data_IF_915545049014
#
_entry.id   IF_915545049014
#
_cell.length_a   1.000
_cell.length_b   1.000
_cell.length_c   1.000
_cell.angle_alpha   90.00
_cell.angle_beta   90.00
_cell.angle_gamma   90.00
#
_symmetry.space_group_name_H-M   'P 1'
#
loop_
_entity.id
_entity.type
_entity.pdbx_description
1 polymer ?
#
# COMPACT_ATOMS: atom_id res chain seq x y z
N UNK A 1 9.07 8.61 -32.80
CA UNK A 1 8.91 8.91 -31.73
C UNK A 1 10.49 9.18 -31.20
N UNK A 2 10.40 10.58 -30.93
CA UNK A 2 11.25 11.20 -30.72
C UNK A 2 11.87 11.27 -29.42
N UNK A 3 12.68 11.24 -28.95
CA UNK A 3 13.63 10.81 -27.44
C UNK A 3 13.08 11.37 -26.43
N UNK A 4 12.41 13.04 -27.00
CA UNK A 4 11.91 13.86 -25.33
C UNK A 4 10.18 12.74 -25.40
N UNK A 5 9.77 12.01 -25.93
CA UNK A 5 8.47 11.08 -25.95
C UNK A 5 8.97 10.15 -25.14
N UNK A 6 9.84 9.55 -25.35
CA UNK A 6 9.98 8.29 -24.56
C UNK A 6 10.44 8.97 -23.14
N UNK A 7 11.04 9.78 -23.17
CA UNK A 7 11.81 10.32 -21.32
C UNK A 7 10.42 10.70 -20.80
N UNK A 8 9.44 11.24 -21.21
CA UNK A 8 7.72 11.89 -20.60
C UNK A 8 6.94 10.14 -20.63
N UNK A 9 6.89 9.44 -21.43
CA UNK A 9 6.12 8.08 -21.50
C UNK A 9 6.67 7.34 -20.01
N UNK A 10 8.03 7.11 -19.99
CA UNK A 10 9.06 6.55 -19.37
C UNK A 10 8.38 7.32 -17.39
N UNK A 11 9.32 9.07 -17.51
CA UNK A 11 8.59 9.50 -16.21
C UNK A 11 7.12 9.23 -15.97
N UNK A 12 6.30 9.10 -16.89
CA UNK A 12 4.36 9.07 -16.23
C UNK A 12 4.77 7.92 -15.67
N UNK A 13 5.12 6.38 -16.17
CA UNK A 13 5.01 5.28 -15.97
C UNK A 13 6.01 5.24 -14.64
N UNK A 14 6.90 5.66 -14.49
CA UNK A 14 7.79 5.53 -13.23
C UNK A 14 6.50 6.68 -12.24
N UNK A 15 6.64 7.39 -12.36
CA UNK A 15 5.15 8.17 -11.17
C UNK A 15 4.04 7.48 -10.82
N UNK A 16 3.25 6.78 -11.90
CA UNK A 16 2.66 5.71 -11.53
C UNK A 16 2.84 4.82 -10.56
N UNK A 17 3.68 3.92 -10.61
CA UNK A 17 4.42 3.04 -10.20
C UNK A 17 4.62 3.18 -8.81
N UNK A 18 5.12 4.43 -8.28
CA UNK A 18 5.61 5.30 -7.27
C UNK A 18 4.44 5.65 -6.48
N UNK A 19 3.50 6.06 -7.10
CA UNK A 19 1.81 5.95 -6.13
C UNK A 19 1.33 5.26 -6.01
N UNK A 20 0.92 4.33 -6.45
CA UNK A 20 0.64 2.69 -6.07
C UNK A 20 1.68 2.55 -5.33
N UNK A 21 2.71 2.12 -5.24
CA UNK A 21 3.35 1.65 -4.31
C UNK A 21 3.58 2.76 -3.02
N UNK A 22 3.55 3.90 -2.67
CA UNK A 22 3.40 4.47 -1.78
C UNK A 22 1.69 4.38 -1.19
N UNK A 23 1.05 4.07 -1.89
CA UNK A 23 -0.47 3.49 -1.09
C UNK A 23 -0.37 1.91 -0.44
N UNK A 24 0.04 1.34 -1.12
CA UNK A 24 0.43 0.21 -0.79
C UNK A 24 0.92 -0.08 0.55
N UNK A 25 2.11 0.93 0.80
CA UNK A 25 2.76 0.98 1.84
C UNK A 25 2.04 1.58 3.32
N UNK A 26 1.27 2.96 3.04
CA UNK A 26 0.59 3.88 4.03
C UNK A 26 -0.48 2.41 3.84
N UNK A 27 -1.76 2.26 3.52
CA UNK A 27 -2.10 1.00 3.73
C UNK A 27 -1.70 -0.02 4.73
N UNK A 28 -0.17 -1.22 4.43
CA UNK A 28 0.27 -1.63 5.24
C UNK A 28 0.67 -1.58 6.01
N UNK A 29 1.11 -0.25 6.80
CA UNK A 29 1.16 0.62 7.69
C UNK A 29 -0.03 0.47 8.65
N UNK A 30 -0.93 1.17 8.41
CA UNK A 30 -2.48 1.58 9.10
C UNK A 30 -2.48 0.05 9.29
N UNK A 31 -3.02 -0.69 8.01
CA UNK A 31 -3.41 -2.14 8.55
C UNK A 31 -2.75 -2.91 10.01
N UNK A 32 -1.27 -2.70 9.82
CA UNK A 32 -0.20 -3.29 11.16
C UNK A 32 -0.53 -2.63 12.19
N UNK A 33 -0.93 -1.23 12.16
CA UNK A 33 -1.22 -0.73 13.67
C UNK A 33 -2.38 -1.18 14.00
N UNK A 34 -3.33 -1.33 13.39
CA UNK A 34 -4.73 -1.51 13.93
C UNK A 34 -4.98 -2.88 13.97
N UNK A 35 -4.55 -3.81 13.04
CA UNK A 35 -4.39 -5.02 13.38
C UNK A 35 -3.59 -6.02 14.67
N UNK A 36 -2.51 -4.83 15.11
CA UNK A 36 -1.55 -5.13 16.13
C UNK A 36 -2.78 -4.52 17.27
N UNK A 37 -2.95 -3.77 17.59
CA UNK A 37 -3.99 -3.38 18.45
C UNK A 37 -5.20 -4.37 18.76
N UNK A 38 -5.89 -4.36 17.66
CA UNK A 38 -6.68 -5.53 17.81
C UNK A 38 -5.91 -6.79 18.25
N UNK A 39 -5.15 -7.50 17.86
CA UNK A 39 -4.45 -8.93 18.09
C UNK A 39 -4.08 -8.49 19.78
N UNK A 40 -3.76 -7.43 20.19
CA UNK A 40 -3.35 -7.23 21.64
C UNK A 40 -4.78 -7.18 22.70
N UNK A 41 -5.96 -6.50 22.05
CA UNK A 41 -6.75 -6.76 22.94
C UNK A 41 -7.80 -7.44 22.70
N UNK A 42 -7.96 -8.66 21.56
CA UNK A 42 -8.87 -9.85 21.57
C UNK A 42 -7.85 -11.39 22.55
N UNK A 43 -6.52 -10.95 22.45
CA UNK A 43 -5.35 -12.07 23.66
C UNK A 43 -5.09 -12.75 22.47
N UNK A 44 -5.39 -12.58 20.78
CA UNK A 44 -4.49 -13.14 19.79
C UNK A 44 -3.58 -13.11 19.30
N UNK A 45 -2.67 -12.11 20.04
CA UNK A 45 -0.93 -11.23 20.07
C UNK A 45 -1.15 -10.86 18.99
N UNK A 46 -0.32 -9.33 19.48
CA UNK A 46 -0.06 -8.26 18.24
C UNK A 46 0.78 -8.52 17.32
N UNK A 47 1.76 -9.54 17.35
CA UNK A 47 2.42 -9.75 15.95
C UNK A 47 1.74 -9.98 15.18
N UNK A 48 0.63 -11.18 15.76
CA UNK A 48 -0.09 -12.12 14.67
C UNK A 48 -0.88 -11.21 14.17
N UNK A 49 -1.57 -10.29 14.65
CA UNK A 49 -2.95 -9.07 14.41
C UNK A 49 -2.21 -7.84 13.24
N UNK A 50 -1.12 -7.79 13.63
CA UNK A 50 -0.23 -6.74 12.86
C UNK A 50 0.16 -7.49 11.23
N UNK A 51 0.60 -9.19 11.52
CA UNK A 51 0.83 -9.50 10.12
C UNK A 51 -0.64 -9.60 9.46
N UNK A 52 -1.70 -10.07 9.92
CA UNK A 52 -2.97 -10.16 9.10
C UNK A 52 -3.29 -8.34 8.66
N UNK A 53 -3.41 -7.61 10.09
CA UNK A 53 -3.71 -6.36 9.19
C UNK A 53 -2.94 -5.36 8.35
N UNK A 54 -1.02 -6.24 7.98
CA UNK A 54 -0.50 -5.84 7.28
C UNK A 54 -1.21 -6.24 5.62
N UNK A 55 -1.14 -7.48 5.47
CA UNK A 55 -1.91 -8.18 4.61
C UNK A 55 -2.93 -7.26 3.70
N UNK A 56 -4.24 -7.44 4.93
CA UNK A 56 -4.98 -6.96 4.42
C UNK A 56 -5.32 -5.17 4.23
N UNK A 57 -4.41 -4.30 5.03
CA UNK A 57 -4.55 -3.45 4.44
C UNK A 57 -3.52 -2.97 3.44
N UNK A 58 -2.28 -3.64 3.03
CA UNK A 58 -1.52 -3.01 1.63
C UNK A 58 -2.55 -3.56 0.76
N UNK A 59 -3.60 -4.74 0.97
CA UNK A 59 -4.16 -4.86 -0.05
C UNK A 59 -5.63 -3.42 -0.37
N UNK A 60 -6.05 -3.37 0.26
CA UNK A 60 -6.91 -2.23 0.23
C UNK A 60 -6.11 -0.83 -0.01
N UNK A 61 -5.17 -0.23 0.42
CA UNK A 61 -4.37 0.43 -0.22
C UNK A 61 -3.84 0.18 -1.69
N UNK A 62 -3.48 -0.53 -2.32
CA UNK A 62 -3.36 -1.40 -3.65
C UNK A 62 -4.55 -0.81 -4.10
N UNK A 63 -5.65 -1.29 -3.47
CA UNK A 63 -7.23 -1.03 -4.36
C UNK A 63 -7.69 0.15 -4.17
N UNK A 64 -7.63 0.91 -3.31
CA UNK A 64 -8.05 2.62 -3.15
C UNK A 64 -7.21 3.49 -4.49
N UNK A 65 -5.43 2.95 -4.69
CA UNK A 65 -4.65 3.65 -5.04
C UNK A 65 -4.63 3.37 -6.84
N UNK A 66 -5.70 2.13 -7.06
CA UNK A 66 -5.83 2.26 -8.28
C UNK A 66 -7.25 2.63 -8.74
N UNK A 67 -8.41 2.80 -7.70
CA UNK A 67 -9.65 3.43 -8.06
C UNK A 67 -9.79 4.35 -7.69
N UNK A 68 -9.38 5.44 -6.98
CA UNK A 68 -9.02 6.70 -6.51
C UNK A 68 -7.89 7.24 -7.29
N UNK A 69 -8.33 7.28 -8.95
CA UNK A 69 -7.20 8.57 -9.72
C UNK A 69 -7.95 9.54 -9.38
#
# INVERSE_FOLDING_TARGET
MTKRMVATIAGLGLLATTMTACSTLVGAGVGAGTGAAIGAGTGYGAGKGALIGTGVGAAAGAIYGATKK
#
